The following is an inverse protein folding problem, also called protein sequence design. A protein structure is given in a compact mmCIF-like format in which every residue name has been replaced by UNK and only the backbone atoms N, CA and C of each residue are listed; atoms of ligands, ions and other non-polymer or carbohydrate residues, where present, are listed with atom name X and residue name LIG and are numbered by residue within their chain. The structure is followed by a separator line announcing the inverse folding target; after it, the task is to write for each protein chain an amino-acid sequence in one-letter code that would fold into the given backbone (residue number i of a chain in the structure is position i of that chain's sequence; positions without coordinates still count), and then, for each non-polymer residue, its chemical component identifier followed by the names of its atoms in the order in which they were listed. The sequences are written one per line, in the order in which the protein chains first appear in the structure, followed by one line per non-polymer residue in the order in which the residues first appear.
data_IF_990616999106
#
_entry.id   IF_990616999106
#
_cell.length_a   1.000
_cell.length_b   1.000
_cell.length_c   1.000
_cell.angle_alpha   90.00
_cell.angle_beta   90.00
_cell.angle_gamma   90.00
#
_symmetry.space_group_name_H-M   'P 1'
#
loop_
_entity.id
_entity.type
_entity.pdbx_description
1 polymer ?
#
# COMPACT_ATOMS: atom_id res chain seq x y z
N UNK A 1 3.87 6.21 15.22
CA UNK A 1 3.33 5.90 14.12
C UNK A 1 1.68 5.92 14.10
N UNK A 2 1.18 5.41 14.96
CA UNK A 2 -0.56 5.94 15.89
C UNK A 2 -0.81 7.26 15.32
N UNK A 3 0.14 8.48 15.95
CA UNK A 3 -0.54 9.81 15.76
C UNK A 3 -0.73 10.46 14.05
N UNK A 4 0.32 9.91 13.78
CA UNK A 4 0.62 9.97 12.07
C UNK A 4 -0.33 9.58 11.12
N UNK A 5 -0.97 8.45 11.68
CA UNK A 5 -1.90 7.48 10.73
C UNK A 5 -3.31 8.10 11.30
N UNK A 6 -3.32 8.84 12.54
CA UNK A 6 -4.72 9.21 12.68
C UNK A 6 -4.67 10.76 11.75
N UNK A 7 -4.05 11.87 12.14
CA UNK A 7 -4.01 12.53 11.70
C UNK A 7 -4.59 12.68 10.34
N UNK A 8 -4.07 12.20 9.52
CA UNK A 8 -4.71 11.83 8.40
C UNK A 8 -5.97 11.53 7.90
N UNK A 9 -6.02 10.32 8.68
CA UNK A 9 -7.40 9.66 9.27
C UNK A 9 -8.69 10.90 9.29
N UNK A 10 -8.57 11.70 10.03
CA UNK A 10 -9.66 12.79 10.43
C UNK A 10 -9.75 13.81 9.46
N UNK A 11 -9.17 14.22 8.46
CA UNK A 11 -9.69 14.95 7.58
C UNK A 11 -10.73 14.24 6.80
N UNK A 12 -10.24 12.95 6.37
CA UNK A 12 -11.21 12.11 5.48
C UNK A 12 -12.81 12.09 6.43
N UNK A 13 -12.40 11.82 7.68
CA UNK A 13 -13.81 11.79 8.37
C UNK A 13 -14.98 13.17 7.99
N UNK A 14 -14.13 14.35 8.38
CA UNK A 14 -14.78 15.69 7.83
C UNK A 14 -15.41 15.60 6.40
N UNK A 15 -14.78 15.01 5.51
CA UNK A 15 -14.79 15.03 4.13
C UNK A 15 -16.11 14.22 4.05
N UNK A 16 -16.39 13.09 4.36
CA UNK A 16 -17.33 11.91 4.69
C UNK A 16 -18.65 13.14 5.20
N UNK A 17 -19.11 13.49 6.09
CA UNK A 17 -19.82 14.72 6.90
C UNK A 17 -20.14 15.34 5.47
N UNK A 18 -19.07 16.12 5.27
CA UNK A 18 -19.81 17.07 3.81
C UNK A 18 -20.38 16.44 3.19
N UNK A 19 -19.61 15.28 2.79
CA UNK A 19 -20.50 14.74 1.50
C UNK A 19 -22.04 14.40 1.61
N UNK A 20 -21.91 13.72 3.20
CA UNK A 20 -23.66 13.81 3.76
C UNK A 20 -23.92 14.76 3.20
N UNK A 21 -24.38 15.80 4.05
CA UNK A 21 -24.54 17.11 3.99
C UNK A 21 -25.07 17.24 2.86
N UNK A 22 -24.26 17.32 1.74
CA UNK A 22 -24.70 17.75 -0.04
C UNK A 22 -25.68 16.47 -0.69
N UNK A 23 -25.03 15.60 -0.65
CA UNK A 23 -25.96 14.40 -1.37
C UNK A 23 -27.03 13.25 -0.49
N UNK A 24 -26.93 13.88 0.92
CA UNK A 24 -27.81 13.38 1.79
C UNK A 24 -27.54 11.76 1.62
N UNK A 25 -27.33 11.04 0.61
CA UNK A 25 -26.60 9.42 0.69
C UNK A 25 -25.30 8.81 1.02
N UNK A 26 -24.87 8.23 1.92
CA UNK A 26 -23.60 7.58 1.50
C UNK A 26 -23.76 6.23 0.90
N UNK A 27 -24.25 6.11 0.05
CA UNK A 27 -24.41 4.86 -0.81
C UNK A 27 -23.55 4.97 -2.08
N UNK A 28 -22.30 4.34 -2.05
CA UNK A 28 -21.14 4.53 -3.36
C UNK A 28 -22.04 4.23 -4.65
N UNK A 29 -23.20 3.77 -4.46
CA UNK A 29 -23.66 3.56 -6.31
C UNK A 29 -24.71 5.01 -6.54
N UNK A 30 -25.02 5.45 -5.40
CA UNK A 30 -25.88 7.00 -5.50
C UNK A 30 -24.53 8.06 -6.05
N UNK A 31 -23.71 8.06 -4.94
CA UNK A 31 -22.66 9.27 -4.90
C UNK A 31 -21.80 8.91 -6.28
N UNK A 32 -21.71 7.70 -7.16
CA UNK A 32 -21.16 8.01 -8.71
C UNK A 32 -21.59 8.82 -10.03
N UNK A 33 -23.20 9.34 -8.96
CA UNK A 33 -23.69 10.00 -10.57
C UNK A 33 -23.80 11.80 -10.41
N UNK A 34 -22.89 11.77 -9.05
CA UNK A 34 -22.80 13.54 -8.62
C UNK A 34 -20.95 13.17 -9.56
N UNK A 35 -20.79 14.80 -9.83
CA UNK A 35 -19.77 15.12 -10.58
C UNK A 35 -19.48 15.95 -8.97
N UNK A 36 -18.25 15.62 -8.12
CA UNK A 36 -17.67 16.93 -7.36
C UNK A 36 -16.45 17.42 -8.16
N UNK A 37 -16.31 19.31 -7.73
CA UNK A 37 -15.34 19.83 -8.33
C UNK A 37 -14.73 20.50 -7.13
N UNK A 38 -15.01 20.04 -5.89
CA UNK A 38 -14.41 20.95 -4.95
C UNK A 38 -12.92 19.97 -4.40
N UNK A 39 -11.64 20.63 -4.63
CA UNK A 39 -10.63 20.35 -4.68
C UNK A 39 -10.08 19.94 -3.41
N UNK A 40 -10.46 20.89 -1.94
CA UNK A 40 -10.24 19.89 -0.75
C UNK A 40 -10.78 18.89 -0.40
N UNK A 41 -11.50 18.94 -1.00
CA UNK A 41 -12.44 17.10 -0.98
C UNK A 41 -11.89 16.07 -1.48
N UNK A 42 -11.25 16.26 -2.76
CA UNK A 42 -10.56 15.50 -3.61
C UNK A 42 -9.39 14.89 -2.47
N UNK A 43 -8.43 16.59 -2.06
CA UNK A 43 -7.47 15.87 -1.63
C UNK A 43 -7.44 15.26 -0.05
N UNK A 44 -8.73 15.57 0.82
CA UNK A 44 -8.70 14.88 2.09
C UNK A 44 -9.72 13.67 2.20
N UNK A 45 -9.98 12.98 0.75
CA UNK A 45 -10.25 11.74 0.54
C UNK A 45 -9.17 10.76 0.13
N UNK A 46 -8.57 11.35 -0.76
CA UNK A 46 -7.59 10.69 -1.34
C UNK A 46 -6.10 10.63 -0.56
N UNK A 47 -5.80 11.40 0.37
CA UNK A 47 -4.35 11.75 1.18
C UNK A 47 -4.73 10.72 2.17
N UNK A 48 -5.80 10.53 2.62
CA UNK A 48 -6.12 9.10 3.59
C UNK A 48 -5.71 7.62 2.84
N UNK A 49 -5.88 7.02 1.93
CA UNK A 49 -5.78 6.36 1.51
C UNK A 49 -3.98 6.14 0.90
N UNK A 50 -3.69 7.19 0.48
CA UNK A 50 -1.97 7.37 0.02
C UNK A 50 -1.15 7.20 1.35
N UNK A 51 -1.82 7.37 2.30
CA UNK A 51 -0.66 6.74 3.20
C UNK A 51 -1.18 5.20 3.93
N UNK A 52 -2.10 4.98 4.25
CA UNK A 52 -2.36 3.55 3.89
C UNK A 52 -1.93 2.37 3.21
N UNK A 53 -1.82 3.39 1.89
CA UNK A 53 -1.51 2.36 0.97
C UNK A 53 0.11 3.31 1.37
N UNK A 54 1.39 2.36 1.15
CA UNK A 54 2.28 3.83 1.57
C UNK A 54 3.55 4.29 -0.18
N UNK A 55 2.80 5.47 -0.32
CA UNK A 55 3.86 6.30 -1.28
C UNK A 55 4.91 6.24 -1.21
N UNK A 56 5.89 6.82 -1.78
CA UNK A 56 6.85 7.58 -1.45
C UNK A 56 6.86 8.27 -0.89
N UNK A 57 7.80 8.93 0.34
CA UNK A 57 7.60 10.06 1.37
C UNK A 57 7.10 9.46 2.52
N UNK A 58 5.79 8.86 2.78
CA UNK A 58 5.05 8.12 3.87
C UNK A 58 5.45 6.61 4.22
N UNK A 59 6.02 5.91 3.38
CA UNK A 59 6.48 4.49 3.14
C UNK A 59 6.84 4.19 4.77
N UNK A 60 7.67 5.08 5.25
CA UNK A 60 8.47 4.30 6.45
C UNK A 60 8.01 3.65 8.05
N UNK A 61 6.41 4.22 7.65
CA UNK A 61 6.01 3.25 8.80
C UNK A 61 5.61 1.65 8.78
N UNK A 62 5.65 1.25 7.19
CA UNK A 62 5.46 0.06 6.99
C UNK A 62 6.56 -0.94 7.35
N UNK A 63 7.94 -0.39 6.73
CA UNK A 63 9.20 -0.99 7.81
C UNK A 63 9.20 -1.32 8.98
N UNK A 64 9.10 -0.42 9.78
CA UNK A 64 9.57 -0.19 11.49
C UNK A 64 7.92 -0.92 11.89
N UNK A 65 7.14 -1.18 11.08
CA UNK A 65 5.79 -2.19 11.51
C UNK A 65 6.07 -3.71 11.58
N UNK A 66 6.62 -3.91 10.00
CA UNK A 66 6.98 -5.29 10.18
C UNK A 66 8.52 -5.99 10.90
N UNK A 67 9.02 -5.10 11.14
CA UNK A 67 10.44 -5.46 12.03
C UNK A 67 9.88 -5.76 13.60
N UNK A 68 8.69 -4.73 14.14
CA UNK A 68 8.06 -4.63 15.51
C UNK A 68 7.03 -6.15 15.21
N UNK A 69 6.46 -6.18 14.39
CA UNK A 69 4.97 -7.05 14.62
C UNK A 69 5.31 -8.48 14.76
N UNK A 70 4.40 -9.42 15.61
CA UNK A 70 4.40 -10.94 15.51
C UNK A 70 4.48 -11.29 13.72
N UNK A 71 5.07 -12.36 13.41
CA UNK A 71 4.89 -13.10 11.99
C UNK A 71 3.72 -12.87 11.75
N UNK A 72 2.26 -13.65 12.48
CA UNK A 72 1.04 -13.48 11.86
C UNK A 72 0.62 -12.12 11.73
N UNK A 73 1.18 -11.61 12.50
CA UNK A 73 1.00 -9.93 12.05
C UNK A 73 0.99 -8.97 11.26
N UNK A 74 2.86 -9.82 10.73
CA UNK A 74 3.67 -9.33 9.55
C UNK A 74 2.63 -10.15 8.39
N UNK A 75 1.89 -10.97 8.42
CA UNK A 75 1.51 -11.77 7.38
C UNK A 75 -0.18 -11.00 7.32
N UNK A 76 -0.88 -10.98 8.24
CA UNK A 76 -2.18 -10.07 8.09
C UNK A 76 -1.70 -8.29 7.55
N UNK A 77 -1.25 -8.14 7.49
CA UNK A 77 -0.56 -6.34 7.69
C UNK A 77 -0.18 -6.35 5.87
N UNK A 78 0.92 -7.52 5.65
CA UNK A 78 1.09 -8.01 4.08
C UNK A 78 0.00 -8.44 3.34
N UNK A 79 -0.84 -8.83 3.41
CA UNK A 79 -1.66 -9.58 2.86
C UNK A 79 -3.20 -8.94 2.95
N UNK A 80 -3.55 -8.13 3.54
CA UNK A 80 -4.82 -7.44 4.02
C UNK A 80 -4.70 -6.08 4.09
N UNK A 81 -4.09 -5.45 5.27
CA UNK A 81 -3.66 -3.71 5.12
C UNK A 81 -3.81 -3.23 4.02
N UNK A 82 -2.71 -3.79 3.53
CA UNK A 82 -1.80 -2.69 2.37
C UNK A 82 -3.63 -2.70 1.62
N UNK A 83 -4.29 -3.32 1.37
CA UNK A 83 -4.95 -4.04 0.17
C UNK A 83 -6.05 -3.62 0.26
N UNK A 84 -6.93 -2.92 1.72
CA UNK A 84 -7.86 -2.39 2.25
C UNK A 84 -7.59 -0.95 1.72
N UNK A 85 -5.84 -0.02 1.98
CA UNK A 85 -5.82 1.19 1.19
C UNK A 85 -6.33 0.93 0.02
N UNK A 86 -5.77 0.50 -1.46
CA UNK A 86 -5.83 0.30 -2.53
C UNK A 86 -7.78 0.21 -3.20
N UNK A 87 -8.32 -0.77 -2.06
CA UNK A 87 -9.52 -1.42 -2.45
C UNK A 87 -10.33 0.04 -2.22
N UNK A 88 -9.78 0.99 -1.13
CA UNK A 88 -10.82 2.19 -0.53
C UNK A 88 -10.63 3.23 -1.66
N UNK A 89 -9.40 3.44 -2.20
CA UNK A 89 -9.28 4.26 -3.75
C UNK A 89 -10.00 3.85 -5.05
N UNK A 90 -10.00 2.17 -4.97
CA UNK A 90 -11.11 1.89 -6.44
C UNK A 90 -12.19 2.32 -5.99
N UNK A 91 -12.73 2.18 -5.22
CA UNK A 91 -14.35 2.77 -4.73
C UNK A 91 -14.49 4.30 -4.98
N UNK A 92 -13.85 5.16 -4.36
CA UNK A 92 -13.03 6.51 -3.90
C UNK A 92 -13.59 7.46 -5.34
N UNK A 93 -12.38 6.86 -6.46
CA UNK A 93 -12.03 6.92 -7.85
C UNK A 93 -12.72 7.23 -8.98
N UNK A 94 -13.83 6.87 -8.64
CA UNK A 94 -15.34 6.86 -9.91
C UNK A 94 -16.40 7.90 -9.66
N UNK A 95 -15.74 8.65 -8.21
CA UNK A 95 -17.05 9.75 -8.22
C UNK A 95 -15.79 11.01 -7.84
N UNK A 96 -14.83 10.82 -8.38
CA UNK A 96 -14.27 12.30 -7.85
C UNK A 96 -13.38 12.00 -9.34
N UNK A 97 -13.95 11.47 -10.17
CA UNK A 97 -13.03 11.42 -11.81
C UNK A 97 -12.74 12.93 -12.04
N UNK A 98 -13.51 14.26 -12.26
CA UNK A 98 -13.05 15.18 -12.94
C UNK A 98 -12.06 15.86 -12.13
N UNK A 99 -11.90 15.95 -10.74
CA UNK A 99 -10.82 16.38 -10.18
C UNK A 99 -9.42 15.48 -10.13
N UNK A 100 -9.56 13.72 -10.62
CA UNK A 100 -8.93 12.75 -10.66
C UNK A 100 -7.86 13.35 -12.02
N UNK A 101 -8.82 13.60 -13.16
CA UNK A 101 -8.38 13.78 -14.57
C UNK A 101 -7.15 15.13 -14.21
N UNK A 102 -7.34 15.79 -13.48
CA UNK A 102 -6.35 17.52 -12.98
C UNK A 102 -5.65 16.87 -12.36
N UNK A 103 -5.66 16.07 -11.19
CA UNK A 103 -4.43 15.94 -10.00
C UNK A 103 -4.11 14.70 -10.21
N UNK A 104 -4.02 13.42 -10.32
CA UNK A 104 -3.90 12.28 -10.54
C UNK A 104 -1.85 12.15 -11.25
N UNK A 105 -2.33 13.41 -12.14
CA UNK A 105 -0.48 12.84 -12.61
C UNK A 105 0.44 13.26 -11.62
N UNK A 106 0.02 14.55 -10.60
CA UNK A 106 0.92 14.54 -9.38
C UNK A 106 1.45 13.71 -8.94
N UNK A 107 0.71 12.06 -8.79
CA UNK A 107 0.63 11.11 -7.67
C UNK A 107 1.26 9.96 -8.14
N UNK A 108 1.01 9.85 -10.13
CA UNK A 108 1.53 8.36 -10.78
C UNK A 108 3.51 9.46 -10.59
N UNK A 109 3.67 10.86 -10.87
CA UNK A 109 5.19 11.02 -10.98
C UNK A 109 5.84 10.52 -9.68
N UNK A 110 5.15 10.84 -8.41
CA UNK A 110 6.03 10.79 -7.12
C UNK A 110 5.80 9.26 -6.87
N UNK A 111 4.76 8.55 -7.27
CA UNK A 111 5.04 6.73 -7.33
C UNK A 111 5.60 6.01 -7.71
N UNK A 112 6.10 6.51 -9.31
CA UNK A 112 7.15 5.89 -10.45
C UNK A 112 8.54 6.14 -9.66
N UNK A 113 8.81 7.50 -9.56
CA UNK A 113 10.05 8.27 -9.05
C UNK A 113 10.39 7.43 -7.64
N UNK A 114 9.48 7.41 -6.76
CA UNK A 114 9.50 6.63 -5.37
C UNK A 114 9.99 5.63 -5.36
N UNK A 115 9.17 4.58 -6.48
CA UNK A 115 9.01 3.25 -6.67
C UNK A 115 11.02 3.03 -7.00
N UNK A 116 11.34 3.56 -7.83
CA UNK A 116 12.90 3.52 -7.98
C UNK A 116 13.61 3.92 -6.88
N UNK A 117 13.48 4.77 -6.36
CA UNK A 117 13.98 4.69 -5.52
C UNK A 117 14.57 3.67 -3.75
N UNK A 118 13.67 3.18 -3.80
CA UNK A 118 12.61 1.94 -2.75
C UNK A 118 13.43 0.89 -3.23
N UNK A 119 13.47 0.67 -4.52
CA UNK A 119 13.83 -0.73 -5.04
C UNK A 119 15.62 -0.18 -5.00
N UNK A 120 16.00 0.55 -5.24
CA UNK A 120 17.93 0.64 -4.78
C UNK A 120 18.17 1.35 -3.25
N UNK A 121 16.96 1.34 -2.71
CA UNK A 121 17.03 0.77 -1.19
C UNK A 121 17.10 -0.62 -0.66
N UNK A 122 15.95 -1.42 -1.17
CA UNK A 122 16.27 -2.67 -0.61
C UNK A 122 17.31 -3.40 -1.22
N UNK A 123 17.88 -2.95 -2.20
CA UNK A 123 19.43 -3.58 -2.39
C UNK A 123 20.52 -3.37 -1.17
N UNK A 124 20.52 -2.59 -0.46
CA UNK A 124 21.04 -2.11 0.40
C UNK A 124 20.71 -3.00 1.35
N UNK A 125 19.87 -3.68 1.85
CA UNK A 125 18.75 -4.15 3.29
C UNK A 125 19.51 -5.31 3.67
N UNK A 126 20.53 -5.86 4.71
CA UNK A 126 20.58 -6.60 4.99
C UNK A 126 19.38 -7.53 6.14
N UNK A 127 18.54 -6.74 6.30
CA UNK A 127 17.67 -7.77 7.51
C UNK A 127 16.52 -8.30 6.58
N UNK A 128 15.73 -9.34 6.70
CA UNK A 128 14.85 -10.27 5.93
C UNK A 128 13.33 -9.53 5.86
N UNK A 129 13.19 -9.19 6.79
CA UNK A 129 11.75 -8.73 7.31
C UNK A 129 12.20 -7.43 6.72
N UNK A 130 12.75 -6.77 6.45
CA UNK A 130 13.01 -5.10 6.29
C UNK A 130 13.18 -5.24 4.61
N UNK A 131 13.53 -6.59 4.54
CA UNK A 131 13.91 -6.84 2.56
C UNK A 131 12.33 -6.92 1.76
N UNK A 132 11.82 -7.75 2.71
CA UNK A 132 10.02 -7.84 2.41
C UNK A 132 9.53 -6.71 2.19
N UNK A 133 9.67 -5.81 3.51
CA UNK A 133 8.74 -4.84 3.07
C UNK A 133 9.04 -3.68 2.49
N UNK A 134 10.52 -3.17 2.27
CA UNK A 134 10.54 -2.16 1.51
C UNK A 134 10.26 -2.98 0.04
N UNK A 135 10.78 -4.35 -0.51
CA UNK A 135 10.27 -4.47 -1.88
C UNK A 135 8.19 -4.31 -1.95
N UNK A 136 7.83 -4.54 -0.67
CA UNK A 136 6.48 -4.38 -0.93
C UNK A 136 5.47 -2.98 -1.30
N UNK A 137 6.29 -2.07 -0.83
CA UNK A 137 6.21 -0.35 -1.08
C UNK A 137 7.09 -0.21 -2.72
N UNK A 138 7.80 -1.21 -3.11
CA UNK A 138 7.96 -0.89 -4.50
C UNK A 138 6.83 -1.33 -5.45
N UNK A 139 6.22 -2.28 -4.89
CA UNK A 139 5.02 -2.78 -5.96
C UNK A 139 3.79 -1.94 -5.87
N UNK A 140 3.69 -1.89 -4.12
CA UNK A 140 2.33 -0.97 -4.13
C UNK A 140 2.76 0.32 -4.85
N UNK A 141 3.50 0.75 -4.97
CA UNK A 141 4.28 2.31 -5.60
C UNK A 141 3.38 1.88 -7.47
N UNK A 142 3.80 0.70 -7.98
CA UNK A 142 3.43 0.61 -9.35
C UNK A 142 1.66 0.07 -8.89
N UNK A 143 1.19 -0.28 -8.20
CA UNK A 143 -0.26 -0.61 -8.55
C UNK A 143 -0.82 0.69 -8.11
N UNK A 144 -0.48 1.67 -7.34
CA UNK A 144 -1.06 3.23 -7.10
C UNK A 144 -0.59 3.67 -8.68
N UNK A 145 0.39 4.13 -9.09
CA UNK A 145 0.26 4.47 -10.75
C UNK A 145 -0.75 3.89 -11.78
N UNK A 146 -0.87 2.53 -10.87
CA UNK A 146 -1.99 2.05 -12.28
C UNK A 146 -2.97 2.25 -12.20
N UNK A 147 -3.50 2.56 -10.73
CA UNK A 147 -4.81 2.93 -10.34
C UNK A 147 -5.45 4.89 -10.32
N UNK A 148 -4.39 5.40 -10.73
CA UNK A 148 -4.40 6.76 -10.68
C UNK A 148 -4.44 7.32 -12.25
N UNK A 149 -4.05 6.34 -12.87
CA UNK A 149 -4.44 6.91 -14.70
C UNK A 149 -5.87 6.56 -14.98
N UNK A 150 -6.90 5.98 -14.14
CA UNK A 150 -7.82 5.51 -14.28
C UNK A 150 -8.53 5.07 -15.65
N UNK A 151 -7.91 4.66 -16.32
CA UNK A 151 -7.61 3.56 -17.58
C UNK A 151 -8.79 2.22 -17.08
N UNK A 152 -9.00 1.55 -18.00
CA UNK A 152 -9.68 0.06 -17.31
C UNK A 152 -8.59 -0.82 -17.20
N UNK A 153 -7.33 -0.84 -18.53
CA UNK A 153 -6.18 -1.66 -18.44
C UNK A 153 -5.57 -1.46 -17.36
N UNK A 154 -5.35 -0.30 -16.43
CA UNK A 154 -4.53 0.02 -15.65
C UNK A 154 -5.43 -0.16 -14.15
N UNK A 155 -6.64 -0.15 -13.98
CA UNK A 155 -7.57 -0.85 -12.60
C UNK A 155 -7.01 -2.21 -12.82
N UNK A 156 -7.58 -2.86 -14.05
CA UNK A 156 -7.46 -4.54 -13.96
C UNK A 156 -5.76 -4.80 -13.55
N UNK A 157 -4.87 -4.55 -14.18
CA UNK A 157 -3.42 -4.74 -13.51
C UNK A 157 -3.08 -4.06 -12.65
N UNK A 158 -3.68 -2.95 -11.81
CA UNK A 158 -3.55 -2.88 -10.57
C UNK A 158 -4.64 -4.09 -9.60
N UNK A 159 -5.43 -4.31 -10.02
CA UNK A 159 -6.27 -5.42 -9.31
C UNK A 159 -5.84 -6.32 -9.23
N UNK A 160 -5.32 -7.01 -10.33
CA UNK A 160 -4.24 -8.13 -10.43
C UNK A 160 -3.24 -8.59 -9.27
N UNK A 161 -2.02 -7.08 -9.28
CA UNK A 161 -0.89 -7.11 -9.15
C UNK A 161 -1.17 -6.98 -7.19
N UNK A 162 -2.18 -6.23 -6.91
CA UNK A 162 -3.04 -6.13 -5.35
C UNK A 162 -3.11 -7.60 -5.18
N UNK A 163 -3.85 -8.53 -5.39
CA UNK A 163 -3.74 -10.16 -5.23
C UNK A 163 -2.68 -10.55 -4.94
N UNK A 164 -2.06 -10.81 -6.24
CA UNK A 164 -0.64 -11.54 -6.34
C UNK A 164 0.36 -11.42 -5.62
N UNK A 165 0.65 -9.97 -5.23
CA UNK A 165 1.00 -9.57 -3.95
C UNK A 165 0.58 -10.16 -3.12
N UNK A 166 -0.48 -10.12 -2.44
CA UNK A 166 -1.00 -10.28 -1.17
C UNK A 166 -0.58 -11.78 -1.20
N UNK A 167 -0.65 -12.88 -1.83
CA UNK A 167 -0.26 -14.12 -1.54
C UNK A 167 1.27 -14.58 -1.23
N UNK A 168 1.87 -13.40 -2.69
CA UNK A 168 3.08 -14.10 -2.40
C UNK A 168 3.82 -13.38 -1.05
N UNK A 169 3.70 -12.04 -0.88
CA UNK A 169 4.61 -11.09 0.23
C UNK A 169 3.94 -11.83 0.96
N UNK A 170 2.82 -12.72 1.48
CA UNK A 170 2.26 -13.29 2.49
C UNK A 170 3.37 -14.74 2.98
N UNK A 171 3.71 -15.06 1.74
CA UNK A 171 4.22 -16.56 1.62
C UNK A 171 5.84 -16.18 2.10
N UNK A 172 6.59 -14.92 1.67
CA UNK A 172 8.02 -14.68 2.17
C UNK A 172 7.73 -14.30 3.40
N UNK A 173 6.94 -13.92 4.04
CA UNK A 173 7.08 -13.32 5.48
C UNK A 173 6.80 -14.59 6.35
N UNK A 174 6.10 -15.72 5.75
CA UNK A 174 5.87 -17.24 6.29
C UNK A 174 7.35 -17.59 6.39
N UNK A 175 7.80 -17.87 4.71
CA UNK A 175 9.44 -18.37 4.74
C UNK A 175 10.16 -17.79 5.52
N UNK A 176 10.62 -16.43 5.45
CA UNK A 176 11.54 -15.62 6.37
C UNK A 176 11.58 -16.49 7.75
N UNK A 177 10.30 -16.55 8.31
CA UNK A 177 9.84 -16.53 9.66
C UNK A 177 10.70 -18.03 9.95
N UNK A 178 10.69 -19.29 9.15
CA UNK A 178 10.59 -20.47 9.40
C UNK A 178 12.16 -20.43 8.98
N UNK A 179 12.64 -19.77 8.71
CA UNK A 179 14.09 -19.40 8.47
C UNK A 179 14.67 -18.83 9.89
N UNK A 180 14.13 -17.85 10.70
CA UNK A 180 14.48 -17.38 11.57
C UNK A 180 14.15 -18.08 13.29
N UNK A 181 13.41 -19.19 13.03
CA UNK A 181 12.92 -20.03 14.32
C UNK A 181 14.15 -21.15 13.58
N UNK A 182 14.99 -21.56 13.32
CA UNK A 182 15.92 -22.43 13.09
C UNK A 182 17.29 -22.11 13.23
N UNK A 183 17.38 -20.85 12.76
CA UNK A 183 19.00 -20.09 12.81
C UNK A 183 18.95 -19.08 14.19
N UNK A 184 17.84 -18.50 14.56
CA UNK A 184 17.64 -17.58 15.67
C UNK A 184 18.13 -16.13 14.99
N UNK A 185 18.60 -15.48 13.42
CA UNK A 185 18.87 -14.52 13.15
C UNK A 185 18.06 -14.03 11.86
N UNK A 186 18.05 -12.79 11.81
CA UNK A 186 17.13 -12.25 10.67
C UNK A 186 18.16 -11.83 9.22
N UNK A 187 19.43 -11.29 9.59
CA UNK A 187 19.83 -11.17 8.81
C UNK A 187 20.56 -11.88 7.40
N UNK A 188 20.51 -11.66 6.56
CA UNK A 188 21.10 -12.43 5.32
C UNK A 188 22.28 -12.59 5.32
N UNK A 189 23.41 -12.10 6.01
CA UNK A 189 24.63 -12.93 6.13
C UNK A 189 25.34 -14.54 6.87
N UNK A 190 24.07 -14.18 7.65
CA UNK A 190 24.00 -15.70 8.35
C UNK A 190 23.06 -16.22 8.06
N UNK A 191 21.91 -16.21 7.10
CA UNK A 191 20.82 -17.25 6.28
C UNK A 191 21.68 -17.66 5.39
N UNK A 192 23.11 -17.43 4.90
CA UNK A 192 23.86 -17.96 3.93
C UNK A 192 23.91 -19.63 3.58
N UNK A 193 23.73 -19.92 2.29
CA UNK A 193 23.89 -21.47 2.20
C UNK A 193 23.01 -22.57 2.73
N UNK A 194 21.39 -21.92 2.91
CA UNK A 194 20.46 -22.62 3.40
C UNK A 194 19.66 -23.87 2.54
N UNK A 195 20.19 -24.00 0.89
CA UNK A 195 20.28 -24.53 0.01
C UNK A 195 19.97 -26.06 0.72
N UNK A 196 21.43 -26.13 1.48
CA UNK A 196 22.32 -27.96 1.62
C UNK A 196 21.09 -28.24 3.14
N UNK A 197 20.61 -27.23 3.72
CA UNK A 197 20.43 -27.81 5.48
C UNK A 197 18.52 -27.85 4.82
N UNK A 198 17.65 -27.10 3.97
CA UNK A 198 16.75 -27.09 4.07
C UNK A 198 16.45 -26.81 2.46
N UNK A 199 16.29 -28.25 1.75
CA UNK A 199 16.19 -27.89 0.38
C UNK A 199 14.63 -27.85 -0.30
N UNK A 200 13.89 -28.33 0.50
CA UNK A 200 12.17 -28.16 0.19
C UNK A 200 11.67 -26.90 0.73
N UNK A 201 12.73 -26.00 1.25
CA UNK A 201 11.87 -24.16 1.25
C UNK A 201 12.68 -23.39 0.27
N UNK A 202 13.27 -23.84 -0.44
CA UNK A 202 14.25 -23.14 -1.79
C UNK A 202 13.07 -22.67 -3.03
#
# INVERSE_FOLDING_TARGET
LLFYTLFVSLPMLVALFFLYNVTGTMNFYLLNNYMFDFEILYISLVMAFLVKMPMFLVHLWLPKAHVEAPVSGSMILAGVMLKLGGYGLLRVLPFLQFLGTKFNFIWISISLVGGVLISLMCLCQTDLKSLIAYSSVAHMGIVLSGLMTMTYMGICGSYTLMIAHGLCSSGLFCLANISYERLGSRSLLINKGLLNFMPSMA
#
